data_IF_791597030882
#
_entry.id   IF_791597030882
#
_cell.length_a   1.000
_cell.length_b   1.000
_cell.length_c   1.000
_cell.angle_alpha   90.00
_cell.angle_beta   90.00
_cell.angle_gamma   90.00
#
_symmetry.space_group_name_H-M   'P 1'
#
loop_
_entity.id
_entity.type
_entity.pdbx_description
1 polymer ?
#
# COMPACT_ATOMS: atom_id res chain seq x y z
N UNK A 1 -16.33 -18.22 -3.11
CA UNK A 1 -16.54 -16.73 -3.52
C UNK A 1 -15.23 -16.62 -2.44
N UNK A 2 -13.67 -16.21 -3.31
CA UNK A 2 -12.80 -15.54 -2.55
C UNK A 2 -13.40 -14.25 -2.17
N UNK A 3 -13.21 -13.79 -1.18
CA UNK A 3 -13.39 -12.73 -0.50
C UNK A 3 -12.35 -11.84 -0.63
N UNK A 4 -11.21 -11.25 -1.66
CA UNK A 4 -10.70 -10.67 -1.95
C UNK A 4 -10.37 -9.63 -0.61
N UNK A 5 -9.63 -9.36 0.80
CA UNK A 5 -9.38 -8.34 1.87
C UNK A 5 -8.44 -7.61 1.20
N UNK A 6 -8.95 -6.62 0.78
CA UNK A 6 -7.72 -5.24 0.79
C UNK A 6 -7.36 -4.73 2.08
N UNK A 7 -6.07 -4.35 2.03
CA UNK A 7 -5.41 -3.64 3.38
C UNK A 7 -4.96 -2.31 3.14
N UNK A 8 -5.03 -1.65 3.75
CA UNK A 8 -4.31 -0.02 3.75
C UNK A 8 -3.38 0.23 4.44
N UNK A 9 -2.21 0.31 3.87
CA UNK A 9 -1.19 0.72 4.54
C UNK A 9 0.02 2.04 4.22
N UNK A 10 0.34 2.67 5.34
CA UNK A 10 1.43 3.62 5.25
C UNK A 10 2.51 3.60 5.12
N UNK A 11 3.48 3.83 4.14
CA UNK A 11 4.68 3.93 3.91
C UNK A 11 5.14 5.45 4.24
N UNK A 12 6.31 5.41 4.53
CA UNK A 12 6.97 6.66 5.28
C UNK A 12 8.43 6.98 3.96
N UNK A 13 8.47 7.52 3.08
CA UNK A 13 9.50 7.48 2.23
C UNK A 13 10.50 8.36 2.51
N UNK A 14 11.27 8.15 2.30
CA UNK A 14 12.80 9.21 2.24
C UNK A 14 13.00 9.95 1.43
N UNK A 15 13.42 10.93 1.29
CA UNK A 15 13.56 12.73 0.62
C UNK A 15 13.60 12.16 -0.81
N UNK A 16 14.37 11.20 -1.19
CA UNK A 16 15.12 10.72 -2.71
C UNK A 16 13.80 9.96 -3.09
N UNK A 17 12.86 9.32 -2.68
CA UNK A 17 11.63 8.42 -2.80
C UNK A 17 11.97 6.97 -3.25
N UNK A 18 13.33 6.26 -2.45
CA UNK A 18 14.34 5.50 -3.17
C UNK A 18 14.05 4.64 -2.10
N UNK A 19 13.55 4.80 -0.99
CA UNK A 19 13.50 3.72 0.16
C UNK A 19 12.25 4.41 0.95
N UNK A 20 11.14 3.33 1.14
CA UNK A 20 10.25 3.94 1.73
C UNK A 20 9.73 2.65 2.79
N UNK A 21 9.36 3.01 4.39
CA UNK A 21 9.41 2.15 5.19
C UNK A 21 7.89 2.11 5.35
N UNK A 22 7.31 0.55 5.82
CA UNK A 22 6.02 0.70 6.55
C UNK A 22 6.18 1.18 7.49
N UNK A 23 5.12 2.11 7.66
CA UNK A 23 4.85 2.89 9.04
C UNK A 23 3.79 1.43 10.32
N UNK A 24 3.91 1.64 11.18
CA UNK A 24 3.47 1.28 12.43
C UNK A 24 1.87 1.77 12.08
N UNK A 25 1.43 1.22 11.50
CA UNK A 25 0.24 2.35 11.36
C UNK A 25 -0.72 0.43 11.26
N UNK A 26 -2.05 0.36 12.20
CA UNK A 26 -3.10 -0.19 12.10
C UNK A 26 -3.81 -0.90 10.40
N UNK A 27 -3.45 -1.37 9.86
CA UNK A 27 -4.02 -1.24 8.63
C UNK A 27 -5.53 -2.32 8.51
N UNK A 28 -6.06 -0.89 8.64
CA UNK A 28 -7.75 -1.49 7.67
C UNK A 28 -8.07 -2.31 6.98
N UNK A 29 -8.66 -3.22 7.10
CA UNK A 29 -9.23 -4.05 6.30
C UNK A 29 -10.49 -4.03 5.25
N UNK A 30 -10.45 -3.88 4.11
CA UNK A 30 -11.58 -3.67 3.29
C UNK A 30 -12.28 -4.75 2.43
N UNK A 31 -13.60 -4.75 2.25
CA UNK A 31 -13.86 -5.59 1.22
C UNK A 31 -13.92 -5.19 0.13
N UNK A 32 -13.79 -4.32 -0.49
CA UNK A 32 -13.40 -3.95 -2.02
C UNK A 32 -12.55 -3.00 -2.12
N UNK A 33 -11.82 -2.89 -3.46
CA UNK A 33 -10.66 -2.00 -3.88
C UNK A 33 -11.30 -0.18 -3.61
N UNK A 34 -12.54 -0.19 -4.00
CA UNK A 34 -12.93 1.32 -4.09
C UNK A 34 -13.29 1.72 -2.97
N UNK A 35 -13.76 0.97 -1.27
CA UNK A 35 -13.42 1.33 -0.17
C UNK A 35 -12.17 1.88 0.60
N UNK A 36 -11.45 0.46 0.12
CA UNK A 36 -10.08 1.02 0.58
C UNK A 36 -9.28 2.04 -0.29
N UNK A 37 -9.66 2.41 -1.37
CA UNK A 37 -8.91 3.93 -1.71
C UNK A 37 -9.57 4.88 -1.50
N UNK A 38 -10.88 5.07 -1.22
CA UNK A 38 -11.87 6.00 -0.51
C UNK A 38 -10.76 6.54 1.01
N UNK A 39 -10.71 5.42 1.63
CA UNK A 39 -10.05 5.44 2.69
C UNK A 39 -8.24 5.73 3.12
N UNK A 40 -8.01 6.05 1.39
CA UNK A 40 -6.90 6.82 1.36
C UNK A 40 -6.86 8.40 2.23
N UNK A 41 -6.67 8.87 1.85
CA UNK A 41 -7.10 10.07 2.05
C UNK A 41 -7.29 10.41 3.40
N UNK A 42 -8.35 9.45 4.41
CA UNK A 42 -8.55 9.80 5.47
C UNK A 42 -7.21 8.89 6.50
N UNK A 43 -6.21 8.14 5.91
CA UNK A 43 -5.67 7.73 6.35
C UNK A 43 -4.36 8.62 6.38
N UNK A 44 -3.89 9.27 5.22
CA UNK A 44 -3.12 10.19 5.20
C UNK A 44 -3.08 11.69 6.11
N UNK A 45 -4.49 12.00 6.51
CA UNK A 45 -4.64 12.28 7.43
C UNK A 45 -4.57 11.99 9.40
N UNK A 46 -4.41 10.78 9.44
CA UNK A 46 -4.28 10.23 10.36
C UNK A 46 -3.02 10.78 11.15
N UNK A 47 -3.07 10.56 12.75
CA UNK A 47 -1.64 10.55 13.55
C UNK A 47 -0.57 9.89 12.88
N UNK A 48 -0.75 8.93 12.62
CA UNK A 48 0.54 7.83 11.98
C UNK A 48 1.16 8.64 11.02
N UNK A 49 0.33 9.04 10.05
CA UNK A 49 0.75 10.09 8.50
C UNK A 49 1.37 11.10 9.28
N UNK A 50 0.88 12.19 9.89
CA UNK A 50 1.17 13.37 10.59
C UNK A 50 2.31 13.32 11.54
N UNK A 51 2.57 12.13 11.86
CA UNK A 51 3.31 11.92 12.99
C UNK A 51 4.64 11.47 12.30
N UNK A 52 4.57 10.77 10.95
CA UNK A 52 5.76 10.11 10.59
C UNK A 52 7.23 11.24 10.17
N UNK A 53 7.96 10.54 10.29
CA UNK A 53 9.45 11.93 10.53
C UNK A 53 9.98 11.68 9.62
N UNK A 54 9.13 11.39 8.38
CA UNK A 54 9.66 11.19 6.85
C UNK A 54 9.03 12.31 5.74
N UNK A 55 9.98 12.94 5.17
CA UNK A 55 8.97 13.68 4.42
C UNK A 55 8.39 13.53 3.31
N UNK A 56 8.30 12.32 3.15
CA UNK A 56 6.80 12.04 1.92
C UNK A 56 6.04 10.67 2.64
N UNK A 57 5.24 10.80 2.94
CA UNK A 57 4.27 9.90 3.16
C UNK A 57 3.32 8.78 2.21
N UNK A 58 2.73 7.62 1.77
CA UNK A 58 2.15 7.65 1.26
C UNK A 58 1.09 6.39 1.27
N UNK A 59 -0.21 6.56 1.47
CA UNK A 59 -1.43 5.63 1.84
C UNK A 59 -1.29 4.93 0.37
N UNK A 60 -1.02 3.50 0.35
CA UNK A 60 -1.44 2.69 -0.50
C UNK A 60 -2.27 0.66 -0.08
N UNK A 61 -3.30 1.51 -1.13
CA UNK A 61 -4.10 0.35 -0.97
C UNK A 61 -4.01 -1.19 -1.89
N UNK A 62 -3.63 -1.93 -1.14
CA UNK A 62 -2.94 -3.55 -1.97
C UNK A 62 -3.76 -4.65 -1.21
N UNK A 63 -3.76 -5.77 -1.26
CA UNK A 63 -4.43 -6.86 -1.42
C UNK A 63 -3.81 -7.49 0.36
N UNK A 64 -4.44 -7.85 1.47
CA UNK A 64 -4.03 -8.08 2.75
C UNK A 64 -2.57 -9.18 2.89
N UNK A 65 -2.53 -9.99 2.01
CA UNK A 65 -1.62 -10.86 1.74
C UNK A 65 -0.23 -10.98 0.83
N UNK A 66 -0.43 -9.88 0.41
CA UNK A 66 0.68 -8.60 -0.26
C UNK A 66 0.64 -8.28 0.97
N UNK A 67 0.28 -7.52 1.90
CA UNK A 67 0.66 -6.82 2.63
C UNK A 67 1.70 -7.34 3.75
N UNK A 68 1.37 -8.79 3.91
CA UNK A 68 1.58 -9.80 4.71
C UNK A 68 2.99 -10.45 4.14
N UNK A 69 2.88 -10.50 3.02
CA UNK A 69 3.97 -10.87 2.44
C UNK A 69 5.36 -9.74 2.66
N UNK A 70 4.64 -8.27 2.09
CA UNK A 70 5.85 -7.46 2.13
C UNK A 70 6.58 -7.05 3.70
N UNK A 71 5.49 -7.60 4.99
CA UNK A 71 6.25 -7.62 6.18
C UNK A 71 6.68 -6.37 6.98
N UNK A 72 7.43 -5.28 7.48
CA UNK A 72 8.09 -4.54 8.07
C UNK A 72 9.17 -4.02 7.61
N UNK A 73 9.80 -4.53 6.94
CA UNK A 73 11.09 -4.33 6.40
C UNK A 73 10.98 -3.15 5.40
N UNK A 74 12.34 -2.58 4.84
CA UNK A 74 12.00 -1.45 4.06
C UNK A 74 11.62 -2.09 2.48
N UNK A 75 11.08 -1.38 1.65
CA UNK A 75 10.12 -1.14 0.73
C UNK A 75 10.65 -0.35 -0.58
N UNK A 76 10.97 -0.62 -1.31
CA UNK A 76 11.37 -0.18 -2.27
C UNK A 76 10.10 -0.09 -3.61
N UNK A 77 9.54 1.16 -3.44
CA UNK A 77 8.56 1.45 -4.01
C UNK A 77 8.84 1.75 -5.63
N UNK A 78 9.71 2.28 -5.88
CA UNK A 78 10.49 2.80 -6.86
C UNK A 78 10.48 1.60 -7.86
N UNK A 79 10.31 0.91 -7.24
CA UNK A 79 10.00 -0.92 -8.03
C UNK A 79 8.79 -0.66 -8.26
N UNK A 80 8.07 -1.28 -9.34
CA UNK A 80 6.67 -1.65 -9.54
C UNK A 80 7.62 -3.00 -8.90
N UNK A 81 6.67 -2.93 -7.53
CA UNK A 81 7.01 -4.78 -7.64
C UNK A 81 5.77 -5.95 -8.02
N UNK A 82 6.66 -7.15 -8.33
CA UNK A 82 5.65 -7.70 -9.09
C UNK A 82 4.56 -8.57 -8.75
N UNK A 83 4.56 -7.94 -7.01
CA UNK A 83 3.07 -8.26 -6.54
C UNK A 83 1.77 -7.48 -6.87
N UNK A 84 2.07 -6.34 -7.76
CA UNK A 84 1.14 -5.78 -8.45
C UNK A 84 1.05 -5.62 -9.75
N UNK A 85 1.57 -6.67 -10.48
CA UNK A 85 1.66 -6.55 -12.07
C UNK A 85 0.70 -8.18 -12.17
N UNK A 86 0.22 -9.00 -11.19
CA UNK A 86 -0.61 -9.68 -11.29
C UNK A 86 -1.58 -9.96 -11.43
N UNK A 87 -2.39 -8.53 -12.12
CA UNK A 87 -3.59 -7.85 -12.53
C UNK A 87 -3.70 -7.60 -13.62
N UNK A 88 -2.90 -7.55 -14.74
CA UNK A 88 -2.56 -7.02 -16.22
C UNK A 88 -2.97 -8.39 -17.03
N UNK A 89 -4.55 -9.18 -16.90
CA UNK A 89 -5.18 -10.39 -17.72
C UNK A 89 -5.09 -9.57 -18.73
N UNK A 90 -4.90 -10.25 -19.88
CA UNK A 90 -5.87 -9.80 -21.63
C UNK A 90 -5.45 -9.20 -21.89
N UNK A 91 -4.41 -8.79 -22.61
CA UNK A 91 -4.97 -8.77 -24.57
C UNK A 91 -3.61 -8.38 -25.30
N UNK A 92 -3.16 -9.77 -26.21
CA UNK A 92 -2.47 -9.37 -27.51
C UNK A 92 -2.00 -10.53 -27.83
N UNK A 93 -2.64 -11.18 -28.41
CA UNK A 93 -2.91 -12.50 -29.62
C UNK A 93 -3.72 -12.56 -30.99
N UNK A 94 -2.78 -11.56 -31.46
CA UNK A 94 -3.41 -11.10 -33.20
C UNK A 94 -2.30 -11.46 -34.15
#
# INVERSE_FOLDING_TARGET
MSTAIFALALFGCADDGTYCERLAFEADTYRTEASCRAAQMDALDSDAARGAQYPSVIAKCMDANSLARLGSGPVNLAKPTPALARGKSRANGV
#
